data_IF_471724936893
#
_entry.id   IF_471724936893
#
_cell.length_a   1.000
_cell.length_b   1.000
_cell.length_c   1.000
_cell.angle_alpha   90.00
_cell.angle_beta   90.00
_cell.angle_gamma   90.00
#
_symmetry.space_group_name_H-M   'P 1'
#
loop_
_entity.id
_entity.type
_entity.pdbx_description
1 polymer ?
#
# COMPACT_ATOMS: atom_id res chain seq x y z
N UNK A 1 23.85 39.67 32.00
CA UNK A 1 22.83 40.39 32.76
C UNK A 1 21.68 40.71 32.34
N UNK A 2 20.82 40.03 33.40
CA UNK A 2 19.50 40.13 33.26
C UNK A 2 18.82 39.30 33.54
N UNK A 3 18.46 38.71 34.20
CA UNK A 3 17.59 37.63 34.80
C UNK A 3 15.90 38.07 34.74
N UNK A 4 14.86 37.02 34.60
CA UNK A 4 13.78 37.56 34.56
C UNK A 4 13.07 36.34 35.20
N UNK A 5 12.32 36.06 36.37
CA UNK A 5 12.09 35.21 37.31
C UNK A 5 10.45 34.38 36.58
N UNK A 6 10.52 33.51 37.13
CA UNK A 6 8.97 32.66 37.30
C UNK A 6 8.25 33.31 37.84
N UNK A 7 6.33 33.40 37.28
CA UNK A 7 5.49 33.30 38.57
C UNK A 7 4.86 31.88 37.92
N UNK A 8 4.64 31.54 38.89
CA UNK A 8 3.60 30.17 39.43
C UNK A 8 2.41 30.88 39.66
N UNK A 9 1.08 30.12 39.12
CA UNK A 9 -0.26 30.47 39.78
C UNK A 9 -1.04 28.90 39.65
N UNK A 10 -1.01 28.50 40.26
CA UNK A 10 -1.64 26.95 40.96
C UNK A 10 -3.30 27.94 40.93
N UNK A 11 -4.36 27.01 40.68
CA UNK A 11 -5.60 27.53 40.86
C UNK A 11 -6.55 25.98 41.07
N UNK A 12 -6.51 25.81 42.12
CA UNK A 12 -7.54 24.66 42.49
C UNK A 12 -8.43 25.13 42.73
N UNK A 13 -9.63 24.08 42.48
CA UNK A 13 -10.75 24.04 42.94
C UNK A 13 -11.57 22.89 42.09
N UNK A 14 -11.58 22.31 43.77
CA UNK A 14 -12.98 21.14 43.68
C UNK A 14 -13.72 21.75 45.03
N UNK A 15 -15.28 21.56 45.33
CA UNK A 15 -15.80 20.31 44.30
C UNK A 15 -17.23 20.11 44.17
N UNK A 16 -17.85 19.07 44.00
CA UNK A 16 -18.97 18.63 44.95
C UNK A 16 -20.12 17.69 44.21
N UNK A 17 -20.34 16.94 44.63
CA UNK A 17 -21.15 15.15 44.13
C UNK A 17 -22.19 15.87 44.45
N UNK A 18 -23.56 15.42 43.66
CA UNK A 18 -24.54 14.41 44.04
C UNK A 18 -25.22 13.11 42.76
N UNK A 19 -25.39 12.08 43.63
CA UNK A 19 -25.83 10.81 43.05
C UNK A 19 -27.12 11.10 42.62
N UNK A 20 -27.70 9.89 41.97
CA UNK A 20 -28.55 8.88 41.36
C UNK A 20 -29.56 8.98 39.53
N UNK A 21 -29.70 8.04 39.69
CA UNK A 21 -30.34 7.85 38.51
C UNK A 21 -30.26 6.56 37.33
N UNK A 22 -30.94 5.52 37.93
CA UNK A 22 -30.85 4.07 37.38
C UNK A 22 -31.86 4.41 36.00
N UNK A 23 -31.42 4.34 34.97
CA UNK A 23 -32.78 3.60 33.84
C UNK A 23 -31.86 3.04 32.89
N UNK A 24 -31.91 1.63 33.72
CA UNK A 24 -31.73 0.64 32.11
C UNK A 24 -32.80 0.68 30.76
N UNK A 25 -32.51 1.12 30.14
CA UNK A 25 -33.04 0.96 28.69
C UNK A 25 -32.14 -0.04 27.54
N UNK A 26 -32.52 -1.05 27.34
CA UNK A 26 -32.15 -2.32 26.80
C UNK A 26 -32.69 -1.85 25.59
N UNK A 27 -32.16 -1.39 24.07
CA UNK A 27 -32.01 -1.03 22.87
C UNK A 27 -31.30 -2.26 21.92
N UNK A 28 -32.25 -3.25 21.86
CA UNK A 28 -31.25 -4.38 20.82
C UNK A 28 -31.82 -4.12 19.43
N UNK A 29 -30.49 -4.15 18.93
CA UNK A 29 -30.70 -4.37 17.55
C UNK A 29 -30.05 -3.23 16.37
N UNK A 30 -29.23 -3.71 15.99
CA UNK A 30 -29.06 -3.35 14.54
C UNK A 30 -27.28 -3.74 13.98
N UNK A 31 -27.60 -5.24 13.50
CA UNK A 31 -26.88 -5.81 12.96
C UNK A 31 -26.49 -4.54 11.38
N UNK A 32 -25.69 -3.96 11.11
CA UNK A 32 -25.69 -3.15 10.48
C UNK A 32 -24.58 -4.46 9.71
N UNK A 33 -24.81 -5.07 8.36
CA UNK A 33 -24.45 -6.13 7.34
C UNK A 33 -23.30 -4.61 6.81
N UNK A 34 -22.64 -4.26 7.27
CA UNK A 34 -21.93 -3.71 6.33
C UNK A 34 -20.72 -4.31 5.53
N UNK A 35 -21.73 -4.57 4.23
CA UNK A 35 -20.53 -5.57 3.53
C UNK A 35 -19.55 -4.20 2.66
N UNK A 36 -18.36 -4.55 3.03
CA UNK A 36 -17.30 -3.20 2.70
C UNK A 36 -15.86 -3.74 3.04
N UNK A 37 -15.65 -5.11 2.80
CA UNK A 37 -14.21 -5.35 3.17
C UNK A 37 -13.73 -4.96 1.99
N UNK A 38 -13.08 -3.64 1.79
CA UNK A 38 -12.14 -3.46 1.52
C UNK A 38 -10.85 -4.39 2.07
N UNK A 39 -10.31 -5.29 1.06
CA UNK A 39 -9.08 -6.31 0.92
C UNK A 39 -7.41 -5.12 1.16
N UNK A 40 -7.39 -3.85 1.92
CA UNK A 40 -6.49 -2.94 2.20
C UNK A 40 -5.60 -3.79 3.31
N UNK A 41 -6.24 -4.82 4.10
CA UNK A 41 -5.33 -5.31 4.69
C UNK A 41 -4.05 -5.79 4.91
N UNK A 42 -4.39 -6.72 3.47
CA UNK A 42 -3.18 -7.63 2.56
C UNK A 42 -2.35 -6.81 2.04
N UNK A 43 -2.09 -5.66 1.67
CA UNK A 43 -1.37 -4.88 0.61
C UNK A 43 -0.29 -4.30 1.02
N UNK A 44 0.54 -4.28 0.22
CA UNK A 44 2.23 -3.52 1.00
C UNK A 44 1.62 -2.25 1.02
N UNK A 45 2.47 -1.16 1.61
CA UNK A 45 2.24 -0.02 1.92
C UNK A 45 2.58 0.71 0.29
N UNK A 46 3.56 -0.22 -0.67
CA UNK A 46 3.73 0.58 -2.19
C UNK A 46 3.29 0.22 -2.91
N UNK A 47 1.85 -0.68 -2.58
CA UNK A 47 0.85 -1.12 -3.77
C UNK A 47 -0.48 0.40 -3.40
N UNK A 48 -1.19 0.33 -4.62
CA UNK A 48 -2.58 0.35 -4.07
C UNK A 48 -3.41 0.00 -5.44
N UNK A 49 -4.88 0.48 -5.22
CA UNK A 49 -5.81 0.27 -6.26
C UNK A 49 -6.60 1.69 -6.64
N UNK A 50 -6.07 1.73 -7.93
CA UNK A 50 -6.83 2.98 -8.43
C UNK A 50 -7.44 2.95 -9.59
N UNK A 51 -8.57 3.33 -9.77
CA UNK A 51 -9.77 2.87 -10.69
C UNK A 51 -9.70 1.20 -11.50
N UNK A 52 -9.27 0.38 -10.72
CA UNK A 52 -9.72 -1.12 -10.80
C UNK A 52 -8.28 -1.41 -11.29
N UNK A 53 -7.19 -0.44 -11.29
CA UNK A 53 -5.85 -1.35 -11.42
C UNK A 53 -5.08 -1.12 -10.57
N UNK A 54 -3.77 -1.93 -10.45
CA UNK A 54 -2.57 -1.85 -9.17
C UNK A 54 -1.52 -0.41 -9.59
N UNK A 55 -1.38 0.44 -8.67
CA UNK A 55 -0.41 1.84 -9.05
C UNK A 55 0.22 1.61 -7.62
N UNK A 56 1.57 2.28 -7.79
CA UNK A 56 2.13 2.85 -6.53
C UNK A 56 1.61 3.37 -6.24
N UNK A 57 2.68 4.33 -5.00
CA UNK A 57 1.77 5.45 -4.14
C UNK A 57 1.91 6.42 -4.74
N UNK A 58 2.51 6.92 -5.89
CA UNK A 58 2.40 7.93 -6.81
C UNK A 58 1.22 8.09 -7.39
N UNK A 59 0.87 6.50 -7.50
CA UNK A 59 -0.19 6.65 -8.83
C UNK A 59 -0.32 6.06 -10.01
N UNK A 60 1.07 6.12 -10.51
CA UNK A 60 2.01 5.35 -11.65
C UNK A 60 0.78 3.79 -12.25
N UNK A 61 1.00 3.57 -12.86
CA UNK A 61 0.18 2.28 -13.24
C UNK A 61 1.47 0.72 -13.04
N UNK A 62 0.91 -0.20 -12.56
CA UNK A 62 1.97 -1.35 -12.43
C UNK A 62 1.40 -2.71 -13.14
N UNK A 63 2.33 -3.30 -13.77
CA UNK A 63 2.33 -4.16 -15.02
C UNK A 63 3.00 -5.16 -14.64
N UNK A 64 2.50 -6.46 -15.42
CA UNK A 64 2.87 -7.85 -15.71
C UNK A 64 3.39 -7.86 -16.62
N UNK A 65 4.44 -8.86 -16.84
CA UNK A 65 5.26 -8.72 -18.22
C UNK A 65 5.30 -10.47 -18.38
N UNK A 66 4.59 -11.44 -19.22
CA UNK A 66 4.68 -12.58 -19.91
C UNK A 66 5.39 -13.37 -19.60
N UNK A 67 6.60 -12.75 -20.05
CA UNK A 67 7.89 -13.95 -20.20
C UNK A 67 8.62 -13.93 -18.92
N UNK A 68 7.99 -13.13 -17.74
CA UNK A 68 8.42 -14.15 -16.30
C UNK A 68 7.13 -14.77 -16.19
N UNK A 69 8.08 -16.17 -15.37
CA UNK A 69 6.97 -17.10 -14.62
C UNK A 69 6.78 -17.23 -13.49
N UNK A 70 5.26 -17.04 -13.31
CA UNK A 70 4.78 -16.76 -12.47
C UNK A 70 5.13 -17.99 -11.32
N UNK A 71 5.36 -17.56 -9.96
CA UNK A 71 5.76 -18.13 -8.44
C UNK A 71 7.19 -18.64 -8.89
N UNK A 72 8.21 -18.28 -9.98
CA UNK A 72 9.54 -18.79 -10.05
C UNK A 72 10.37 -18.22 -9.03
N UNK A 73 9.80 -16.74 -8.80
CA UNK A 73 10.41 -16.14 -7.83
C UNK A 73 11.82 -15.54 -7.86
N UNK A 74 11.64 -15.21 -9.77
CA UNK A 74 12.83 -14.52 -10.29
C UNK A 74 12.20 -13.29 -11.36
N UNK A 75 12.56 -12.57 -11.78
CA UNK A 75 12.49 -11.53 -13.04
C UNK A 75 13.33 -11.59 -14.72
N UNK A 76 12.20 -12.02 -15.77
CA UNK A 76 13.44 -11.99 -17.13
C UNK A 76 13.39 -10.81 -17.56
N UNK A 77 13.21 -9.69 -16.64
CA UNK A 77 13.00 -8.08 -17.38
C UNK A 77 14.21 -8.16 -16.58
N UNK A 78 16.04 -7.55 -17.03
CA UNK A 78 17.00 -7.28 -16.76
C UNK A 78 17.84 -6.57 -17.76
N UNK A 79 18.62 -5.81 -17.36
CA UNK A 79 19.34 -4.46 -17.73
C UNK A 79 18.54 -3.26 -18.55
N UNK A 80 18.99 -3.42 -19.69
CA UNK A 80 17.99 -2.35 -20.56
C UNK A 80 16.42 -2.76 -20.39
N UNK A 81 16.18 -4.06 -20.64
CA UNK A 81 14.71 -4.05 -20.18
C UNK A 81 14.26 -3.30 -18.76
N UNK A 82 14.74 -3.35 -18.06
CA UNK A 82 14.65 -2.32 -16.02
C UNK A 82 14.70 -1.64 -16.07
N UNK A 83 15.79 -0.78 -17.71
CA UNK A 83 15.32 0.48 -17.74
C UNK A 83 14.08 0.95 -18.05
N UNK A 84 13.56 0.53 -19.10
CA UNK A 84 12.26 1.01 -19.66
C UNK A 84 10.85 0.59 -19.06
N UNK A 85 11.34 -0.69 -18.13
CA UNK A 85 10.23 -1.04 -17.22
C UNK A 85 10.85 -1.22 -15.56
N UNK A 86 10.99 0.21 -14.86
CA UNK A 86 11.72 -0.16 -13.40
C UNK A 86 10.07 -1.16 -12.52
N UNK A 87 11.40 -1.97 -11.98
CA UNK A 87 11.02 -2.86 -10.85
C UNK A 87 10.11 -2.10 -9.74
N UNK A 88 8.76 -2.49 -9.15
CA UNK A 88 8.62 -1.91 -8.10
C UNK A 88 9.47 -2.68 -6.84
N UNK A 89 10.03 -1.86 -6.81
CA UNK A 89 11.38 -2.17 -5.55
C UNK A 89 10.24 -2.67 -3.58
N UNK A 90 10.59 -3.76 -3.46
CA UNK A 90 10.59 -4.36 -1.83
C UNK A 90 11.74 -3.32 -1.17
N UNK A 91 11.23 -2.44 -0.02
CA UNK A 91 12.21 -2.67 0.99
C UNK A 91 12.85 -3.41 1.42
N UNK A 92 14.14 -3.51 2.18
CA UNK A 92 14.65 -4.60 3.15
C UNK A 92 13.81 -5.05 4.23
N UNK A 93 13.45 -6.26 4.32
CA UNK A 93 12.76 -6.46 5.16
C UNK A 93 11.20 -6.74 4.99
N UNK A 94 10.83 -6.34 4.16
CA UNK A 94 9.71 -6.53 3.36
C UNK A 94 9.42 -8.01 2.96
N UNK A 95 8.62 -8.52 3.81
CA UNK A 95 7.87 -10.20 3.50
C UNK A 95 6.41 -10.23 2.90
N UNK A 96 5.83 -11.52 2.26
CA UNK A 96 4.93 -11.81 1.84
C UNK A 96 3.71 -11.26 2.39
N UNK A 97 3.09 -10.45 2.13
CA UNK A 97 1.43 -10.18 2.40
C UNK A 97 0.05 -10.57 1.53
N UNK A 98 -1.09 -11.24 2.09
CA UNK A 98 -1.51 -11.76 1.27
C UNK A 98 -1.27 -12.12 -0.54
N UNK A 99 -1.67 -11.88 -1.67
CA UNK A 99 -0.96 -12.33 -2.93
C UNK A 99 -0.12 -11.70 -3.09
N UNK A 100 0.70 -10.75 -2.86
CA UNK A 100 1.99 -10.46 -2.84
C UNK A 100 3.29 -11.01 -2.12
N UNK A 101 4.57 -11.10 -3.09
CA UNK A 101 5.32 -12.10 -2.42
C UNK A 101 6.43 -11.05 -2.98
N UNK A 102 7.82 -11.60 -2.41
CA UNK A 102 9.07 -10.72 -2.16
C UNK A 102 9.91 -11.31 -3.30
N UNK A 103 10.22 -11.15 -4.89
CA UNK A 103 11.24 -12.23 -5.35
C UNK A 103 12.45 -11.27 -5.20
N UNK A 104 13.49 -12.01 -5.51
CA UNK A 104 15.28 -11.56 -5.28
C UNK A 104 15.49 -11.57 -7.30
N UNK A 105 15.79 -10.38 -7.59
CA UNK A 105 16.60 -10.27 -8.65
C UNK A 105 17.93 -10.67 -8.95
N UNK A 106 18.29 -10.93 -10.22
CA UNK A 106 19.47 -11.76 -10.25
C UNK A 106 20.63 -10.04 -10.09
N UNK A 107 20.16 -9.62 -10.01
CA UNK A 107 21.16 -7.97 -9.42
C UNK A 107 21.26 -8.15 -7.36
N UNK A 108 20.66 -9.19 -6.81
CA UNK A 108 20.02 -9.32 -5.48
C UNK A 108 19.36 -8.11 -4.94
N UNK A 109 18.64 -7.27 -5.37
CA UNK A 109 17.84 -6.23 -5.29
C UNK A 109 16.29 -7.05 -5.47
N UNK A 110 15.40 -6.28 -4.16
CA UNK A 110 14.31 -6.74 -4.11
C UNK A 110 13.07 -6.43 -4.83
N UNK A 111 12.31 -7.26 -5.12
CA UNK A 111 10.87 -6.83 -6.43
C UNK A 111 9.81 -7.44 -5.71
N UNK A 112 8.47 -6.71 -5.31
CA UNK A 112 7.34 -6.93 -5.54
C UNK A 112 6.57 -7.62 -6.49
N UNK A 113 6.11 -8.85 -6.16
CA UNK A 113 5.20 -9.40 -7.04
C UNK A 113 3.90 -9.87 -6.76
N UNK A 114 2.81 -9.59 -7.73
CA UNK A 114 1.34 -10.14 -7.50
C UNK A 114 1.09 -11.14 -7.81
N UNK A 115 0.39 -12.07 -7.60
CA UNK A 115 -0.22 -13.46 -7.68
C UNK A 115 1.18 -14.38 -8.50
N UNK A 116 2.42 -13.91 -8.07
CA UNK A 116 3.59 -14.85 -8.33
C UNK A 116 4.13 -14.21 -9.45
N UNK A 117 3.38 -12.94 -10.18
CA UNK A 117 4.04 -12.38 -10.96
C UNK A 117 4.57 -11.04 -10.65
N UNK A 118 5.96 -10.45 -11.09
CA UNK A 118 6.86 -9.72 -10.59
C UNK A 118 6.65 -8.38 -11.06
N UNK A 119 6.24 -7.70 -10.68
CA UNK A 119 5.55 -6.03 -10.79
C UNK A 119 6.78 -5.11 -11.27
N UNK A 120 6.37 -4.27 -12.15
CA UNK A 120 6.63 -3.22 -12.94
C UNK A 120 6.54 -1.82 -13.13
N UNK A 121 6.82 -0.70 -13.45
CA UNK A 121 6.43 0.19 -13.74
C UNK A 121 6.89 0.44 -15.37
N UNK A 122 6.38 1.98 -15.83
CA UNK A 122 6.41 1.67 -17.13
C UNK A 122 7.39 3.83 -17.22
N UNK A 123 8.28 3.57 -17.73
CA UNK A 123 9.14 4.71 -17.61
C UNK A 123 8.94 6.02 -18.08
N UNK A 124 7.85 5.86 -19.70
CA UNK A 124 7.31 6.72 -19.90
C UNK A 124 5.43 7.07 -19.56
N UNK A 125 5.04 6.31 -18.69
CA UNK A 125 4.11 6.77 -17.95
C UNK A 125 4.59 7.85 -17.02
N UNK A 126 4.22 9.03 -17.66
CA UNK A 126 4.51 10.03 -16.59
C UNK A 126 4.04 10.95 -15.49
N UNK A 127 2.37 10.70 -15.32
CA UNK A 127 1.48 11.12 -14.39
C UNK A 127 0.32 9.95 -13.78
N UNK A 128 0.14 10.22 -12.95
CA UNK A 128 -1.15 9.29 -12.12
C UNK A 128 -2.18 8.88 -13.38
N UNK A 129 -2.61 7.53 -13.37
CA UNK A 129 -3.61 6.98 -14.52
C UNK A 129 -2.88 7.31 -15.82
N UNK A 130 -1.71 7.50 -16.27
CA UNK A 130 -1.01 7.19 -17.23
C UNK A 130 -1.22 5.18 -17.55
N UNK A 131 -1.50 4.81 -18.58
CA UNK A 131 -1.09 3.08 -19.13
C UNK A 131 -0.61 2.55 -20.30
N UNK A 132 0.41 4.01 -20.95
CA UNK A 132 0.64 4.00 -22.12
C UNK A 132 2.04 2.86 -22.18
N UNK A 133 2.05 1.95 -21.36
CA UNK A 133 2.76 0.62 -21.36
C UNK A 133 1.42 -0.69 -21.53
N UNK A 134 0.30 -0.72 -21.42
CA UNK A 134 -0.54 -1.42 -21.88
C UNK A 134 -0.53 -2.26 -22.81
N UNK A 135 -0.97 -3.71 -23.22
CA UNK A 135 -0.79 -4.14 -24.40
C UNK A 135 0.87 -4.20 -25.28
N UNK A 136 1.93 -3.46 -24.75
CA UNK A 136 3.44 -3.24 -25.64
C UNK A 136 3.59 -4.41 -25.73
N UNK A 137 4.35 -4.04 -27.51
CA UNK A 137 4.78 -5.84 -27.76
C UNK A 137 3.77 -6.85 -27.38
N UNK A 138 2.70 -7.07 -27.08
CA UNK A 138 1.84 -8.09 -26.47
C UNK A 138 2.19 -9.08 -25.43
N UNK A 139 2.44 -8.34 -24.80
CA UNK A 139 3.46 -9.20 -23.48
C UNK A 139 3.97 -8.49 -22.53
N UNK A 140 3.53 -7.02 -22.10
CA UNK A 140 3.20 -6.45 -21.13
C UNK A 140 1.59 -5.89 -20.42
N UNK A 141 0.89 -6.05 -19.29
CA UNK A 141 -0.13 -5.63 -19.38
C UNK A 141 -0.71 -5.14 -18.27
N UNK A 142 -1.46 -4.46 -18.15
CA UNK A 142 -1.75 -3.54 -16.50
C UNK A 142 -2.10 -4.55 -15.74
N UNK A 143 -1.52 -4.61 -14.68
CA UNK A 143 -2.24 -5.31 -13.08
C UNK A 143 -3.00 -5.01 -12.64
N UNK A 144 -3.71 -6.21 -12.41
CA UNK A 144 -5.18 -5.62 -12.19
C UNK A 144 -5.78 -6.49 -10.75
N UNK A 145 -6.31 -6.14 -9.90
CA UNK A 145 -6.26 -6.65 -8.31
C UNK A 145 -7.65 -8.11 -8.27
#
# INVERSE_FOLDING_TARGET
MARVRLTSAASLVRPAALAVGCAAVLLAGCSGMGMGGSSAGNMPPTVKVTSGVLTDPQGLTLYTFDRDTANSGKSACNGPCATNWPPLMAAPGSSASGQYTVITRDDGAKQWAYRGMPLYRFAKDAKPGDKTGDNLNNVWHVAKP
#
